data_IF_266564064728
#
_entry.id   IF_266564064728
#
_cell.length_a   1.000
_cell.length_b   1.000
_cell.length_c   1.000
_cell.angle_alpha   90.00
_cell.angle_beta   90.00
_cell.angle_gamma   90.00
#
_symmetry.space_group_name_H-M   'P 1'
#
loop_
_entity.id
_entity.type
_entity.pdbx_description
1 polymer ?
#
# COMPACT_ATOMS: atom_id res chain seq x y z
N UNK A 1 16.58 -77.99 63.11
CA UNK A 1 16.29 -77.01 61.65
C UNK A 1 15.12 -76.47 61.52
N UNK A 2 14.86 -75.23 60.94
CA UNK A 2 13.94 -74.53 60.25
C UNK A 2 14.31 -75.49 58.51
N UNK A 3 13.16 -75.96 58.07
CA UNK A 3 13.38 -76.01 56.67
C UNK A 3 12.76 -74.75 56.18
N UNK A 4 13.54 -73.76 55.10
CA UNK A 4 13.27 -72.78 54.22
C UNK A 4 12.25 -73.32 53.09
N UNK A 5 11.28 -73.05 53.08
CA UNK A 5 10.15 -73.87 51.54
C UNK A 5 10.35 -72.72 50.87
N UNK A 6 10.45 -71.53 51.14
CA UNK A 6 10.69 -70.50 49.82
C UNK A 6 12.18 -70.40 49.04
N UNK A 7 13.11 -71.23 49.77
CA UNK A 7 14.43 -71.70 49.21
C UNK A 7 14.38 -72.92 48.74
N UNK A 8 13.50 -74.00 48.92
CA UNK A 8 13.68 -75.28 48.28
C UNK A 8 12.15 -75.18 47.53
N UNK A 9 11.51 -74.31 47.17
CA UNK A 9 10.47 -74.39 46.29
C UNK A 9 9.16 -75.23 46.86
N UNK A 10 9.41 -75.74 48.40
CA UNK A 10 8.23 -76.64 48.87
C UNK A 10 6.91 -75.63 49.54
N UNK A 11 6.46 -74.76 48.89
CA UNK A 11 5.34 -73.77 49.11
C UNK A 11 4.51 -73.79 47.90
N UNK A 12 3.24 -73.28 48.78
CA UNK A 12 2.10 -73.43 47.77
C UNK A 12 1.90 -71.92 47.12
N UNK A 13 2.58 -70.78 47.80
CA UNK A 13 2.06 -69.36 47.52
C UNK A 13 1.64 -69.32 45.74
N UNK A 14 0.79 -68.44 45.46
CA UNK A 14 0.55 -68.31 43.97
C UNK A 14 1.36 -67.43 43.28
N UNK A 15 1.41 -66.78 41.58
CA UNK A 15 2.03 -66.36 41.13
C UNK A 15 2.29 -64.81 41.22
N UNK A 16 0.99 -64.16 42.10
CA UNK A 16 1.00 -63.21 42.18
C UNK A 16 1.27 -63.19 43.62
N UNK A 17 2.24 -64.31 44.32
CA UNK A 17 2.46 -63.92 45.78
C UNK A 17 3.73 -63.85 46.34
N UNK A 18 4.20 -63.52 46.95
CA UNK A 18 5.91 -63.61 47.55
C UNK A 18 5.56 -64.55 49.03
N UNK A 19 6.74 -65.17 49.06
CA UNK A 19 6.89 -66.33 49.86
C UNK A 19 7.72 -65.83 50.91
N UNK A 20 7.33 -66.19 52.15
CA UNK A 20 8.62 -65.25 53.32
C UNK A 20 8.46 -66.50 54.24
N UNK A 21 9.38 -67.24 55.03
CA UNK A 21 9.79 -68.04 55.06
C UNK A 21 9.27 -67.82 56.96
N UNK A 22 8.80 -68.95 57.61
CA UNK A 22 8.61 -68.73 59.21
C UNK A 22 8.91 -69.60 59.73
N UNK A 23 9.35 -69.46 61.50
CA UNK A 23 9.48 -70.91 62.47
C UNK A 23 8.76 -71.93 62.41
N UNK A 24 8.97 -72.85 61.39
CA UNK A 24 7.61 -73.87 62.07
C UNK A 24 6.78 -74.37 60.36
N UNK A 25 6.83 -73.19 59.57
CA UNK A 25 5.50 -73.16 58.53
C UNK A 25 6.17 -72.02 57.40
N UNK A 26 5.82 -72.02 56.29
CA UNK A 26 5.71 -70.54 55.27
C UNK A 26 4.71 -70.07 55.34
N UNK A 27 4.76 -68.63 54.62
CA UNK A 27 3.62 -67.49 54.80
C UNK A 27 3.43 -67.40 53.67
N UNK A 28 2.71 -66.93 52.48
CA UNK A 28 2.72 -65.97 51.31
C UNK A 28 1.77 -64.67 51.30
N UNK A 29 2.85 -64.05 50.69
CA UNK A 29 1.76 -62.36 51.35
C UNK A 29 1.89 -61.79 49.21
N UNK A 30 0.67 -60.83 49.47
CA UNK A 30 0.57 -60.85 48.34
C UNK A 30 1.90 -59.85 47.40
N UNK A 31 2.22 -59.61 46.11
CA UNK A 31 3.44 -59.19 45.79
C UNK A 31 3.21 -57.58 45.63
N UNK A 32 4.13 -56.58 45.53
CA UNK A 32 3.69 -55.29 45.85
C UNK A 32 2.92 -54.88 44.58
N UNK A 33 2.01 -54.07 44.99
CA UNK A 33 1.16 -53.60 43.62
C UNK A 33 -0.75 -54.50 43.74
N UNK A 34 -0.44 -55.52 44.56
CA UNK A 34 -1.23 -56.53 44.91
C UNK A 34 -1.97 -56.14 45.77
N UNK A 35 -2.98 -56.44 46.13
CA UNK A 35 -4.10 -56.09 47.52
C UNK A 35 -5.13 -57.87 47.92
N UNK A 36 -4.76 -58.16 49.01
CA UNK A 36 -5.33 -59.38 49.08
C UNK A 36 -7.29 -59.13 48.79
N UNK A 37 -8.08 -59.63 48.28
CA UNK A 37 -9.64 -59.84 48.32
C UNK A 37 -9.79 -61.24 48.41
N UNK A 38 -9.98 -62.07 49.56
CA UNK A 38 -10.10 -63.11 49.37
C UNK A 38 -9.06 -63.66 50.20
N UNK A 39 -8.91 -65.25 49.28
CA UNK A 39 -8.18 -65.48 49.42
C UNK A 39 -7.15 -65.74 48.08
N UNK A 40 -7.15 -64.75 47.45
CA UNK A 40 -6.44 -64.14 46.19
C UNK A 40 -6.07 -62.79 46.01
N UNK A 41 -5.01 -62.72 45.52
CA UNK A 41 -3.90 -61.07 45.29
C UNK A 41 -4.53 -60.93 44.19
N UNK A 42 -5.55 -59.54 44.40
CA UNK A 42 -5.82 -58.91 42.45
C UNK A 42 -5.12 -57.59 43.07
N UNK A 43 -4.50 -57.36 41.85
CA UNK A 43 -4.16 -56.65 41.31
C UNK A 43 -4.85 -55.33 41.80
N UNK A 44 -3.63 -54.18 42.22
CA UNK A 44 -4.37 -52.50 43.66
C UNK A 44 -4.40 -51.84 42.26
N UNK A 45 -5.71 -51.72 42.07
CA UNK A 45 -5.98 -50.17 41.25
C UNK A 45 -5.70 -49.08 41.64
N UNK A 46 -4.20 -48.41 41.39
CA UNK A 46 -4.03 -47.67 42.04
C UNK A 46 -4.62 -45.93 41.32
N UNK A 47 -5.08 -46.31 40.07
CA UNK A 47 -5.82 -45.56 39.32
C UNK A 47 -7.26 -44.72 40.24
N UNK A 48 -7.52 -45.87 41.07
CA UNK A 48 -9.17 -45.69 41.09
C UNK A 48 -8.97 -45.11 42.87
N UNK A 49 -8.17 -44.38 43.52
CA UNK A 49 -7.58 -43.77 44.49
C UNK A 49 -8.15 -42.31 44.39
N UNK A 50 -8.04 -41.58 45.13
CA UNK A 50 -7.15 -39.88 44.69
C UNK A 50 -6.04 -40.01 44.14
N UNK A 51 -6.21 -38.79 43.65
CA UNK A 51 -5.57 -39.20 41.65
C UNK A 51 -3.53 -38.89 41.77
N UNK A 52 -3.78 -39.86 41.79
CA UNK A 52 -2.01 -40.34 41.94
C UNK A 52 -1.35 -39.55 40.52
N UNK A 53 -2.06 -39.73 39.17
CA UNK A 53 -1.43 -39.19 38.27
C UNK A 53 -2.04 -37.32 37.59
N UNK A 54 -1.11 -36.46 37.60
CA UNK A 54 -2.17 -35.57 37.05
C UNK A 54 -2.83 -35.20 35.78
N UNK A 55 -2.58 -35.60 34.80
CA UNK A 55 -3.51 -36.35 34.02
C UNK A 55 -4.15 -37.34 33.71
N UNK A 56 -3.66 -38.09 33.65
CA UNK A 56 -4.19 -39.90 33.02
C UNK A 56 -3.65 -40.82 33.99
N UNK A 57 -4.23 -41.67 34.67
CA UNK A 57 -3.35 -43.08 34.85
C UNK A 57 -3.45 -44.39 34.22
N UNK A 58 -2.81 -44.66 34.38
CA UNK A 58 -3.68 -46.29 33.91
C UNK A 58 -2.57 -47.43 34.63
N UNK A 59 -3.75 -48.21 34.90
CA UNK A 59 -3.42 -49.71 36.11
C UNK A 59 -3.16 -50.42 34.79
N UNK A 60 -1.59 -51.40 35.54
CA UNK A 60 -1.26 -52.76 34.74
C UNK A 60 -0.94 -53.61 35.49
N UNK A 61 -0.95 -54.39 35.48
CA UNK A 61 -0.69 -55.84 36.31
C UNK A 61 0.47 -56.02 37.81
N UNK A 62 0.08 -55.38 38.66
CA UNK A 62 1.52 -55.15 39.44
C UNK A 62 2.13 -53.79 39.88
N UNK A 63 1.38 -52.50 38.58
CA UNK A 63 1.84 -51.67 38.88
C UNK A 63 1.06 -50.24 38.31
N UNK A 64 1.38 -48.95 38.01
CA UNK A 64 0.75 -48.17 37.23
C UNK A 64 1.95 -47.44 36.47
N UNK A 65 1.08 -46.54 35.57
CA UNK A 65 2.13 -45.23 35.06
C UNK A 65 1.08 -43.97 34.57
N UNK A 66 1.72 -43.08 34.77
CA UNK A 66 1.28 -41.68 34.58
C UNK A 66 0.90 -41.60 32.82
N UNK A 67 0.23 -40.85 31.75
CA UNK A 67 0.60 -40.35 30.86
C UNK A 67 -0.24 -39.15 30.83
N UNK A 68 0.35 -38.12 29.94
CA UNK A 68 0.35 -36.85 29.69
C UNK A 68 -0.47 -36.32 28.48
N UNK A 69 -1.07 -35.56 28.49
CA UNK A 69 -2.31 -34.61 27.84
C UNK A 69 -1.02 -34.04 26.21
N UNK A 70 -1.82 -34.63 25.37
CA UNK A 70 -0.98 -33.27 24.25
C UNK A 70 -0.39 -32.42 24.90
N UNK A 71 0.78 -31.85 24.45
CA UNK A 71 1.55 -30.66 24.76
C UNK A 71 2.10 -30.68 26.59
N UNK A 72 2.31 -32.09 26.46
CA UNK A 72 2.68 -32.26 27.90
C UNK A 72 3.85 -32.92 28.04
N UNK A 73 4.86 -33.52 28.78
CA UNK A 73 5.68 -34.41 29.22
C UNK A 73 5.75 -34.64 30.90
N UNK A 74 6.20 -35.85 30.81
CA UNK A 74 6.54 -36.54 32.52
C UNK A 74 7.53 -36.07 33.25
N UNK A 75 7.23 -35.33 33.59
CA UNK A 75 8.68 -34.88 34.64
C UNK A 75 9.29 -35.90 35.09
N UNK A 76 10.63 -35.66 35.67
CA UNK A 76 11.31 -36.88 36.50
C UNK A 76 10.49 -37.77 37.62
N UNK A 77 9.63 -37.12 38.01
CA UNK A 77 9.12 -37.57 39.03
C UNK A 77 8.16 -38.99 38.77
N UNK A 78 7.47 -38.89 37.56
CA UNK A 78 6.66 -39.78 37.03
C UNK A 78 5.31 -39.78 37.20
N UNK A 79 4.67 -38.23 37.73
CA UNK A 79 3.45 -38.36 37.94
C UNK A 79 3.40 -36.69 37.52
N UNK A 80 3.95 -35.74 37.73
CA UNK A 80 3.32 -34.98 37.19
C UNK A 80 3.75 -34.71 35.48
N UNK A 81 2.88 -33.86 34.96
CA UNK A 81 2.90 -33.44 33.47
C UNK A 81 3.56 -31.83 34.14
N UNK A 82 4.82 -31.52 32.83
CA UNK A 82 5.12 -29.94 32.39
C UNK A 82 4.69 -29.52 30.98
N UNK A 83 4.29 -28.78 30.68
CA UNK A 83 4.28 -28.28 29.53
C UNK A 83 5.46 -28.35 28.67
N UNK A 84 5.42 -28.77 27.60
CA UNK A 84 6.53 -28.78 26.60
C UNK A 84 6.50 -27.65 25.45
N UNK A 85 7.70 -26.62 25.82
CA UNK A 85 7.82 -25.60 25.57
C UNK A 85 7.90 -25.31 23.73
N UNK A 86 7.00 -25.72 22.65
CA UNK A 86 7.19 -25.65 21.25
C UNK A 86 7.96 -25.08 20.86
N UNK A 87 8.53 -23.56 21.71
CA UNK A 87 9.24 -23.12 20.74
C UNK A 87 10.76 -22.67 21.13
N UNK A 88 10.88 -24.03 21.91
CA UNK A 88 12.29 -24.52 22.42
C UNK A 88 12.66 -25.82 21.57
N UNK A 89 11.75 -26.22 21.38
CA UNK A 89 11.74 -27.33 21.07
C UNK A 89 11.82 -27.64 19.72
N UNK A 90 11.17 -27.18 18.64
CA UNK A 90 10.55 -27.17 17.45
C UNK A 90 10.34 -25.81 16.77
N UNK A 91 10.27 -24.94 17.77
CA UNK A 91 9.92 -23.91 17.17
C UNK A 91 9.11 -23.70 15.52
N UNK A 92 7.86 -24.16 15.52
CA UNK A 92 7.01 -24.46 14.03
C UNK A 92 6.59 -23.10 13.86
N UNK A 93 6.65 -22.16 14.52
CA UNK A 93 6.26 -20.24 13.75
C UNK A 93 7.17 -20.26 12.87
N UNK A 94 7.11 -19.51 11.83
CA UNK A 94 7.99 -18.65 10.48
C UNK A 94 8.14 -17.31 11.52
N UNK A 95 7.46 -16.47 12.28
CA UNK A 95 8.13 -15.56 12.73
C UNK A 95 7.99 -15.62 14.78
N UNK A 96 7.13 -14.84 14.98
CA UNK A 96 7.18 -14.98 16.33
C UNK A 96 6.39 -16.29 17.03
N UNK A 97 6.84 -16.56 18.41
CA UNK A 97 6.50 -17.96 19.14
C UNK A 97 6.09 -18.03 20.38
N UNK A 98 4.99 -17.62 20.65
CA UNK A 98 4.90 -17.74 22.46
C UNK A 98 4.07 -19.32 22.80
N UNK A 99 5.06 -19.83 23.54
CA UNK A 99 4.77 -20.82 24.25
C UNK A 99 3.29 -20.32 25.49
N UNK A 100 2.65 -21.38 25.08
CA UNK A 100 1.19 -21.67 26.02
C UNK A 100 0.83 -22.76 26.71
N UNK A 101 0.44 -22.93 28.05
CA UNK A 101 0.07 -24.15 28.86
C UNK A 101 -1.00 -24.82 27.64
N UNK A 102 -0.07 -26.20 27.07
CA UNK A 102 -0.38 -27.34 27.06
C UNK A 102 -0.50 -27.34 25.14
N UNK A 103 0.17 -25.77 24.65
CA UNK A 103 0.24 -25.76 23.24
C UNK A 103 1.13 -24.51 22.99
N UNK A 104 1.06 -24.03 21.73
CA UNK A 104 1.58 -22.57 21.43
C UNK A 104 0.77 -21.76 20.67
N UNK A 105 0.88 -20.35 20.26
CA UNK A 105 0.53 -19.71 19.59
C UNK A 105 1.84 -18.96 18.54
N UNK A 106 1.41 -18.88 16.98
CA UNK A 106 2.47 -17.80 16.29
C UNK A 106 1.54 -17.05 16.12
N UNK A 107 2.48 -15.81 15.86
CA UNK A 107 2.52 -14.40 15.64
C UNK A 107 2.85 -14.15 14.22
N UNK A 108 2.63 -13.06 13.35
CA UNK A 108 3.40 -12.75 12.23
C UNK A 108 4.03 -11.62 12.66
N UNK A 109 4.88 -11.03 12.06
CA UNK A 109 5.78 -9.64 12.04
C UNK A 109 4.51 -8.58 11.12
N UNK A 110 4.49 -7.37 11.48
CA UNK A 110 4.15 -6.25 10.90
C UNK A 110 3.88 -6.19 9.49
N UNK A 111 2.58 -6.11 8.74
CA UNK A 111 2.83 -6.31 7.86
C UNK A 111 2.37 -8.04 7.10
N UNK A 112 2.31 -8.82 8.05
CA UNK A 112 2.22 -10.26 7.31
C UNK A 112 0.70 -10.74 8.30
N UNK A 113 -0.13 -11.52 7.81
CA UNK A 113 -1.20 -12.55 8.71
C UNK A 113 -1.06 -13.72 8.48
N UNK A 114 -1.60 -14.47 9.75
CA UNK A 114 -1.41 -15.89 10.06
C UNK A 114 -2.19 -16.59 9.16
N UNK A 115 -1.40 -18.06 8.20
CA UNK A 115 -2.15 -18.33 7.06
C UNK A 115 -3.11 -19.81 8.27
N UNK A 116 -3.94 -20.08 7.25
CA UNK A 116 -5.03 -21.13 8.15
C UNK A 116 -4.11 -22.24 8.25
N UNK A 117 -2.58 -22.55 8.20
CA UNK A 117 -1.89 -23.34 8.95
C UNK A 117 -1.81 -23.15 10.30
N UNK A 118 -1.69 -21.64 11.13
CA UNK A 118 -1.46 -21.42 12.13
C UNK A 118 0.16 -20.91 12.85
N UNK A 119 0.42 -21.22 11.66
CA UNK A 119 2.38 -21.27 11.56
C UNK A 119 3.21 -20.60 10.90
N UNK A 120 2.75 -20.53 9.12
CA UNK A 120 3.12 -19.39 8.30
C UNK A 120 2.76 -18.16 8.42
N UNK A 121 3.00 -17.18 7.89
CA UNK A 121 3.09 -16.03 7.65
C UNK A 121 3.19 -15.40 6.06
N UNK A 122 1.87 -14.99 5.76
CA UNK A 122 1.73 -14.40 4.42
C UNK A 122 1.35 -13.14 4.35
N UNK A 123 2.25 -12.62 3.69
CA UNK A 123 2.60 -11.21 3.48
C UNK A 123 1.13 -10.52 2.98
N UNK A 124 0.62 -9.61 3.67
CA UNK A 124 -0.73 -8.91 3.33
C UNK A 124 -0.25 -7.76 2.39
N UNK A 125 -1.06 -8.10 1.00
CA UNK A 125 -1.53 -7.44 -0.21
C UNK A 125 -2.01 -5.86 0.13
N UNK A 126 -1.16 -4.91 0.55
CA UNK A 126 -1.94 -3.50 0.82
C UNK A 126 -2.34 -2.97 -0.42
N UNK A 127 -1.73 -3.37 -1.34
CA UNK A 127 -2.33 -3.15 -2.78
C UNK A 127 -3.51 -3.29 -3.30
N UNK A 128 -3.80 -4.28 -2.54
CA UNK A 128 -5.44 -4.96 -2.98
C UNK A 128 -6.81 -4.16 -2.35
N UNK A 129 -5.92 -4.08 -0.83
CA UNK A 129 -7.20 -3.92 -0.59
C UNK A 129 -7.98 -2.09 -0.95
N UNK A 130 -6.99 -0.96 -1.17
CA UNK A 130 -7.35 0.18 -1.66
C UNK A 130 -6.52 0.61 -3.06
N UNK A 131 -7.48 0.70 -4.13
CA UNK A 131 -6.55 1.57 -5.56
C UNK A 131 -6.13 3.05 -4.81
N UNK A 132 -6.28 3.72 -3.73
CA UNK A 132 -6.13 5.12 -3.25
C UNK A 132 -4.81 5.54 -2.53
N UNK A 133 -3.91 3.91 -1.91
CA UNK A 133 -2.56 3.95 -1.47
C UNK A 133 -1.56 4.75 -1.83
N UNK A 134 -1.22 4.97 -3.34
CA UNK A 134 -0.36 5.34 -4.30
C UNK A 134 -1.08 6.49 -4.64
N UNK A 135 -0.55 7.67 -5.26
CA UNK A 135 -1.25 8.50 -6.12
C UNK A 135 -0.97 7.96 -7.80
N UNK A 136 -0.22 6.73 -8.14
CA UNK A 136 -0.10 6.73 -9.23
C UNK A 136 -0.08 4.98 -9.13
N UNK A 137 1.03 3.97 -8.88
CA UNK A 137 0.96 2.70 -8.88
C UNK A 137 2.06 2.34 -7.39
N UNK A 138 1.08 1.39 -6.77
CA UNK A 138 1.16 0.76 -5.69
C UNK A 138 1.87 -0.78 -6.38
N UNK A 139 2.80 -1.11 -5.45
CA UNK A 139 3.89 -2.06 -5.87
C UNK A 139 3.98 -3.05 -3.90
N UNK A 140 3.30 -4.32 -4.21
CA UNK A 140 3.20 -4.85 -2.76
C UNK A 140 4.51 -5.79 -2.73
N UNK A 141 5.03 -5.34 -1.53
CA UNK A 141 6.54 -5.93 -1.25
C UNK A 141 6.25 -7.09 0.00
N UNK A 142 7.08 -7.54 0.65
CA UNK A 142 7.50 -8.25 2.01
C UNK A 142 7.57 -7.38 2.54
N UNK A 143 6.29 -7.60 3.85
CA UNK A 143 5.99 -6.84 5.15
C UNK A 143 5.75 -5.33 4.61
N UNK A 144 5.04 -4.97 3.13
CA UNK A 144 4.38 -3.54 3.82
C UNK A 144 4.39 -3.50 1.58
N UNK A 145 4.35 -2.27 1.53
CA UNK A 145 4.30 -1.78 -0.08
C UNK A 145 5.15 -0.27 -0.22
N UNK A 146 5.26 -0.14 -1.32
CA UNK A 146 5.63 0.70 -2.50
C UNK A 146 4.96 1.51 -3.21
N UNK A 147 5.14 2.68 -3.35
CA UNK A 147 4.54 3.49 -4.51
C UNK A 147 5.56 4.09 -5.55
N UNK A 148 5.16 3.95 -7.07
CA UNK A 148 6.11 4.05 -8.04
C UNK A 148 5.03 5.43 -8.87
N UNK A 149 6.33 5.99 -9.23
CA UNK A 149 5.52 7.30 -10.24
C UNK A 149 5.68 6.81 -11.69
N UNK A 150 5.22 7.22 -12.26
CA UNK A 150 5.20 6.95 -14.04
C UNK A 150 6.11 8.31 -14.32
N UNK A 151 6.88 7.96 -15.94
CA UNK A 151 8.22 8.39 -16.55
C UNK A 151 7.95 9.99 -16.25
N UNK A 152 8.61 10.80 -16.32
CA UNK A 152 8.64 12.26 -15.90
C UNK A 152 8.05 12.95 -14.57
N UNK A 153 7.94 11.66 -13.71
CA UNK A 153 8.15 12.15 -11.87
C UNK A 153 8.54 11.13 -11.30
N UNK A 154 8.59 11.85 -9.69
CA UNK A 154 9.53 11.48 -8.72
C UNK A 154 8.93 11.17 -7.64
N UNK A 155 8.70 10.17 -6.76
CA UNK A 155 8.83 9.77 -5.52
C UNK A 155 8.71 11.27 -4.25
N UNK A 156 7.71 11.82 -4.48
CA UNK A 156 7.87 12.86 -3.04
C UNK A 156 7.33 12.14 -1.82
N UNK A 157 7.96 12.15 -1.02
CA UNK A 157 7.57 11.59 0.68
C UNK A 157 7.26 9.92 -0.27
N UNK A 158 6.56 9.53 0.71
CA UNK A 158 5.84 7.77 0.16
C UNK A 158 4.73 7.33 -0.10
N UNK A 159 4.08 8.04 -0.88
CA UNK A 159 3.27 8.08 -1.22
C UNK A 159 2.65 8.91 -3.03
N UNK A 160 3.39 10.25 -3.32
CA UNK A 160 2.90 11.46 -3.98
C UNK A 160 3.63 11.02 -4.96
N UNK A 161 3.66 11.63 -6.34
CA UNK A 161 4.18 12.09 -7.30
C UNK A 161 4.54 13.23 -7.80
N UNK A 162 5.65 13.69 -7.73
CA UNK A 162 5.95 15.35 -8.12
C UNK A 162 6.71 15.18 -9.21
N UNK A 163 6.35 15.93 -10.01
CA UNK A 163 6.72 16.35 -11.60
C UNK A 163 8.57 16.83 -11.17
N UNK A 164 8.87 16.11 -11.94
CA UNK A 164 10.36 16.57 -12.54
C UNK A 164 10.48 17.68 -13.06
N UNK A 165 10.98 19.13 -12.63
CA UNK A 165 11.22 20.05 -13.50
C UNK A 165 12.74 19.93 -14.87
N UNK A 166 12.52 19.33 -15.86
CA UNK A 166 13.47 19.10 -16.79
C UNK A 166 14.16 20.57 -16.75
N UNK A 167 13.70 21.81 -16.84
CA UNK A 167 13.91 22.94 -16.93
C UNK A 167 15.12 23.19 -16.15
N UNK A 168 15.09 22.51 -14.70
CA UNK A 168 16.13 22.58 -13.62
C UNK A 168 16.91 21.67 -13.71
N UNK A 169 16.69 20.35 -13.35
CA UNK A 169 17.19 19.26 -14.05
C UNK A 169 18.34 19.02 -14.66
N UNK A 170 18.18 19.24 -16.08
CA UNK A 170 18.97 19.45 -17.35
C UNK A 170 18.36 19.12 -18.30
N UNK A 171 18.32 20.42 -19.80
CA UNK A 171 17.23 20.01 -20.96
C UNK A 171 18.24 19.87 -22.07
N UNK A 172 17.62 19.45 -23.13
CA UNK A 172 18.83 19.33 -24.13
C UNK A 172 18.11 20.99 -25.48
N UNK A 173 17.18 21.61 -25.03
CA UNK A 173 16.85 22.79 -25.59
C UNK A 173 17.75 23.39 -26.29
N UNK A 174 17.72 24.10 -27.54
CA UNK A 174 18.86 25.05 -28.51
C UNK A 174 19.36 26.31 -27.92
N UNK A 175 20.02 27.47 -28.02
CA UNK A 175 20.59 28.32 -27.43
C UNK A 175 19.41 29.60 -27.79
N UNK A 176 18.67 29.31 -29.01
CA UNK A 176 17.34 30.22 -29.59
C UNK A 176 16.03 29.16 -29.23
N UNK A 177 16.24 28.59 -28.18
CA UNK A 177 15.00 27.93 -27.47
C UNK A 177 14.77 28.04 -26.01
N UNK A 178 13.92 28.35 -25.24
CA UNK A 178 13.29 28.16 -24.44
C UNK A 178 12.82 27.43 -23.70
N UNK A 179 13.22 26.25 -22.90
CA UNK A 179 13.08 25.40 -21.86
C UNK A 179 11.39 25.99 -21.50
N UNK A 180 10.58 24.83 -21.26
CA UNK A 180 9.36 25.15 -21.30
C UNK A 180 8.64 23.64 -20.21
N UNK A 181 8.54 24.19 -19.06
CA UNK A 181 8.12 22.44 -18.03
C UNK A 181 6.90 22.25 -18.07
N UNK A 182 6.29 20.86 -18.13
CA UNK A 182 4.57 20.88 -18.21
C UNK A 182 4.73 19.09 -17.44
N UNK A 183 3.52 18.96 -16.81
CA UNK A 183 3.08 17.55 -16.62
C UNK A 183 3.83 16.14 -17.03
N UNK A 184 4.49 16.06 -16.74
CA UNK A 184 5.08 14.68 -17.40
C UNK A 184 6.51 14.76 -18.43
N UNK A 185 6.75 15.93 -18.49
CA UNK A 185 8.10 16.64 -19.41
C UNK A 185 8.39 18.01 -19.61
N UNK A 186 8.96 18.04 -20.68
CA UNK A 186 9.57 19.27 -21.09
C UNK A 186 9.14 19.17 -22.43
N UNK A 187 9.15 20.52 -23.25
CA UNK A 187 9.71 21.26 -24.40
C UNK A 187 10.04 22.79 -24.38
N UNK A 188 11.05 22.88 -25.45
CA UNK A 188 11.42 23.78 -25.84
C UNK A 188 10.92 24.27 -27.10
N UNK A 189 10.53 25.96 -26.43
CA UNK A 189 9.89 26.94 -27.46
C UNK A 189 10.95 27.74 -28.28
N UNK A 190 10.30 28.51 -29.52
CA UNK A 190 11.85 29.61 -30.06
C UNK A 190 11.57 30.80 -29.22
N UNK A 191 12.47 31.42 -28.42
CA UNK A 191 12.80 32.56 -27.51
C UNK A 191 12.08 33.65 -28.18
N UNK A 192 12.23 33.77 -30.01
CA UNK A 192 11.17 34.92 -30.47
C UNK A 192 10.59 34.12 -31.31
N UNK A 193 8.62 33.52 -30.95
CA UNK A 193 7.94 33.29 -31.58
C UNK A 193 7.41 34.35 -32.61
N UNK A 194 7.42 35.42 -32.69
CA UNK A 194 7.21 36.36 -33.60
C UNK A 194 7.08 36.08 -35.26
N UNK A 195 6.15 35.84 -35.68
CA UNK A 195 6.48 35.85 -37.54
C UNK A 195 6.43 36.70 -37.93
N UNK A 196 6.81 37.10 -39.40
CA UNK A 196 6.66 38.55 -39.96
C UNK A 196 5.25 38.36 -40.46
N UNK A 197 4.91 39.73 -40.37
CA UNK A 197 5.59 40.66 -40.01
C UNK A 197 5.82 41.71 -38.69
N UNK A 198 5.54 40.71 -37.97
CA UNK A 198 5.22 41.37 -36.63
C UNK A 198 7.05 41.63 -35.86
N UNK A 199 7.05 42.65 -35.47
CA UNK A 199 7.97 42.85 -34.43
C UNK A 199 8.12 42.42 -32.90
N UNK A 200 8.76 41.54 -32.40
CA UNK A 200 9.14 41.58 -30.83
C UNK A 200 9.25 42.56 -29.85
N UNK A 201 8.33 43.42 -29.25
CA UNK A 201 9.01 43.96 -28.60
C UNK A 201 9.49 44.01 -26.99
N UNK A 202 9.86 45.03 -25.79
CA UNK A 202 10.75 44.36 -24.92
C UNK A 202 9.56 43.39 -23.60
N UNK A 203 8.61 44.05 -24.04
CA UNK A 203 7.42 43.14 -23.11
C UNK A 203 7.02 41.54 -23.23
N UNK A 204 8.04 40.99 -24.67
CA UNK A 204 7.43 40.01 -25.34
C UNK A 204 6.08 39.69 -25.90
N UNK A 205 6.09 40.88 -26.28
CA UNK A 205 4.55 40.96 -27.49
C UNK A 205 5.20 40.99 -28.96
N UNK A 206 4.38 40.65 -29.77
CA UNK A 206 4.64 40.40 -31.11
C UNK A 206 3.45 41.48 -31.52
N UNK A 207 4.09 42.84 -31.67
CA UNK A 207 3.24 43.89 -32.70
C UNK A 207 3.58 44.29 -34.17
N UNK A 208 2.24 44.37 -34.37
CA UNK A 208 2.66 44.65 -35.92
C UNK A 208 2.90 46.07 -36.63
N UNK A 209 4.02 46.27 -37.14
CA UNK A 209 4.67 47.88 -37.16
C UNK A 209 3.82 48.60 -38.15
N UNK A 210 3.02 49.73 -38.06
CA UNK A 210 2.26 50.70 -38.63
C UNK A 210 2.66 50.33 -39.92
N UNK A 211 1.87 49.80 -40.45
CA UNK A 211 2.55 49.94 -41.73
C UNK A 211 1.39 49.26 -43.12
N UNK A 212 1.30 49.60 -44.40
CA UNK A 212 0.25 49.10 -44.84
C UNK A 212 -0.15 47.71 -45.24
N UNK A 213 1.09 46.98 -44.65
CA UNK A 213 1.42 45.25 -44.61
C UNK A 213 0.16 44.87 -43.78
N UNK A 214 0.11 45.60 -42.78
CA UNK A 214 -0.78 45.10 -41.17
C UNK A 214 -2.03 45.78 -41.16
N UNK A 215 -2.65 45.47 -42.59
CA UNK A 215 -3.94 45.99 -42.56
C UNK A 215 -5.33 44.80 -42.54
N UNK A 216 -6.17 44.60 -42.00
CA UNK A 216 -6.42 43.46 -41.38
C UNK A 216 -6.05 42.59 -40.15
N UNK A 217 -4.64 42.91 -40.14
CA UNK A 217 -4.11 41.68 -39.21
C UNK A 217 -4.17 41.98 -37.46
N UNK A 218 -4.15 41.13 -36.92
CA UNK A 218 -4.56 41.66 -35.33
C UNK A 218 -3.34 42.78 -35.00
N UNK A 219 -3.61 43.82 -34.00
CA UNK A 219 -2.29 45.07 -33.90
C UNK A 219 -1.18 43.88 -32.96
N UNK A 220 -1.42 43.16 -32.13
CA UNK A 220 -1.01 42.27 -31.19
C UNK A 220 -0.93 40.84 -31.34
N UNK A 221 0.04 39.52 -31.15
CA UNK A 221 -0.55 38.62 -30.94
C UNK A 221 0.62 38.46 -29.49
N UNK A 222 0.18 37.76 -28.59
CA UNK A 222 0.94 37.45 -27.80
C UNK A 222 0.81 35.97 -26.97
N UNK A 223 2.03 34.91 -27.05
CA UNK A 223 2.40 33.79 -27.16
C UNK A 223 1.98 33.27 -25.64
N UNK A 224 1.69 32.56 -24.90
CA UNK A 224 1.56 32.04 -23.79
C UNK A 224 1.68 30.60 -23.75
N UNK A 225 1.70 29.89 -22.60
CA UNK A 225 2.08 28.23 -22.12
C UNK A 225 1.61 27.82 -20.90
N UNK A 226 0.80 26.91 -20.90
CA UNK A 226 0.20 26.32 -19.93
C UNK A 226 -0.35 24.62 -19.93
N UNK A 227 -0.34 24.29 -18.57
CA UNK A 227 -0.05 22.47 -18.53
C UNK A 227 -0.99 22.48 -17.78
N UNK A 228 -1.41 21.27 -17.92
CA UNK A 228 -3.14 20.61 -17.37
C UNK A 228 -2.90 19.11 -16.91
N UNK A 229 -2.72 18.38 -16.10
CA UNK A 229 -3.21 16.94 -16.10
C UNK A 229 -4.10 16.32 -16.80
N UNK A 230 -3.84 15.21 -17.19
CA UNK A 230 -5.23 15.09 -18.58
C UNK A 230 -6.60 14.65 -17.61
N UNK A 231 -7.83 14.38 -18.26
CA UNK A 231 -8.84 14.20 -18.23
C UNK A 231 -9.12 14.71 -16.91
N UNK A 232 -9.03 15.94 -16.36
CA UNK A 232 -9.28 16.93 -15.46
C UNK A 232 -10.70 16.72 -15.56
N UNK A 233 -11.37 16.87 -14.01
CA UNK A 233 -13.30 17.20 -13.61
C UNK A 233 -13.17 18.43 -14.96
N UNK A 234 -14.66 18.81 -15.24
CA UNK A 234 -15.06 19.67 -16.26
C UNK A 234 -16.64 19.96 -15.74
N UNK A 235 -17.07 21.31 -15.46
CA UNK A 235 -16.27 22.18 -15.99
C UNK A 235 -15.37 22.83 -15.17
N UNK A 236 -14.31 23.08 -15.82
CA UNK A 236 -12.95 23.94 -15.37
C UNK A 236 -12.53 25.49 -15.41
N UNK A 237 -12.46 26.23 -14.57
CA UNK A 237 -11.69 27.44 -15.27
C UNK A 237 -10.39 27.17 -15.08
N UNK A 238 -9.90 27.41 -16.34
CA UNK A 238 -8.05 27.10 -16.64
C UNK A 238 -7.41 28.15 -17.08
N UNK A 239 -7.90 29.37 -17.64
CA UNK A 239 -7.08 30.39 -18.00
C UNK A 239 -7.98 31.74 -18.14
N UNK A 240 -7.37 32.80 -17.42
CA UNK A 240 -8.77 34.65 -17.40
C UNK A 240 -6.98 35.45 -18.36
N UNK A 241 -8.18 35.78 -18.76
CA UNK A 241 -7.68 36.69 -20.00
C UNK A 241 -7.98 38.41 -18.87
N UNK A 242 -7.33 38.98 -19.16
CA UNK A 242 -7.40 40.87 -18.60
C UNK A 242 -6.65 41.37 -19.68
N UNK A 243 -7.67 42.17 -20.13
CA UNK A 243 -7.05 43.75 -20.74
C UNK A 243 -5.93 44.65 -20.01
N UNK A 244 -4.25 44.37 -20.47
CA UNK A 244 -4.03 45.39 -20.00
C UNK A 244 -4.10 47.27 -19.56
N UNK A 245 -4.61 47.40 -20.80
CA UNK A 245 -5.11 48.97 -21.02
C UNK A 245 -6.43 49.42 -21.20
N UNK A 246 -6.35 50.32 -20.01
CA UNK A 246 -8.03 50.77 -19.78
C UNK A 246 -7.80 51.97 -20.44
N UNK A 247 -8.57 52.33 -21.91
CA UNK A 247 -8.69 53.62 -22.05
C UNK A 247 -10.24 54.25 -21.95
N UNK A 248 -10.16 55.36 -21.79
CA UNK A 248 -11.69 55.74 -21.05
C UNK A 248 -12.26 55.69 -22.76
N UNK A 249 -14.11 55.25 -22.83
CA UNK A 249 -14.63 55.18 -23.58
C UNK A 249 -14.09 53.78 -24.47
N UNK A 250 -13.23 52.98 -23.96
CA UNK A 250 -13.31 52.18 -24.94
C UNK A 250 -14.20 50.53 -24.19
N UNK A 251 -14.41 49.59 -25.28
CA UNK A 251 -15.09 48.36 -24.86
C UNK A 251 -14.64 47.32 -25.85
N UNK A 252 -14.19 46.15 -24.67
CA UNK A 252 -13.32 45.05 -25.20
C UNK A 252 -14.83 43.90 -25.04
N UNK A 253 -14.54 43.70 -26.27
CA UNK A 253 -15.32 41.88 -26.49
C UNK A 253 -14.06 40.95 -26.53
N UNK A 254 -14.45 39.46 -25.70
CA UNK A 254 -13.36 38.61 -25.80
C UNK A 254 -14.57 37.47 -26.59
N UNK A 255 -13.39 36.89 -27.53
CA UNK A 255 -14.01 35.29 -28.44
C UNK A 255 -12.89 33.97 -28.67
N UNK A 256 -13.02 33.00 -28.73
CA UNK A 256 -12.06 32.43 -29.17
C UNK A 256 -12.33 32.20 -31.04
N UNK A 257 -11.11 32.51 -31.52
CA UNK A 257 -10.97 32.76 -32.31
C UNK A 257 -10.73 31.29 -33.40
N UNK A 258 -9.82 30.48 -32.60
CA UNK A 258 -9.45 29.50 -33.59
C UNK A 258 -8.97 28.73 -32.50
N UNK A 259 -9.16 27.24 -32.48
CA UNK A 259 -8.21 26.23 -31.50
C UNK A 259 -9.31 25.54 -30.98
N UNK A 260 -10.78 25.62 -31.43
CA UNK A 260 -11.81 24.95 -30.76
C UNK A 260 -12.48 24.16 -31.43
N UNK A 261 -12.21 23.62 -32.69
CA UNK A 261 -12.96 23.04 -33.70
C UNK A 261 -13.81 21.92 -32.60
N UNK A 262 -13.77 21.29 -31.61
CA UNK A 262 -13.60 20.25 -30.65
C UNK A 262 -14.97 20.57 -29.86
N UNK A 263 -15.27 22.20 -29.45
CA UNK A 263 -15.96 22.19 -28.48
C UNK A 263 -15.65 22.07 -26.98
N UNK A 264 -14.61 21.62 -27.26
CA UNK A 264 -14.11 21.39 -26.20
C UNK A 264 -13.85 22.97 -24.64
N UNK A 265 -13.53 23.62 -25.27
CA UNK A 265 -13.60 25.16 -24.69
C UNK A 265 -14.35 26.53 -24.92
N UNK A 266 -15.12 26.77 -23.55
CA UNK A 266 -16.06 28.29 -23.62
C UNK A 266 -15.40 29.47 -23.13
N UNK A 267 -15.54 30.64 -23.42
CA UNK A 267 -15.02 32.07 -23.30
C UNK A 267 -16.29 32.66 -22.48
N UNK A 268 -16.59 32.74 -21.05
CA UNK A 268 -17.33 33.16 -20.50
C UNK A 268 -16.26 34.76 -20.09
N UNK A 269 -16.79 35.71 -20.72
CA UNK A 269 -16.73 37.21 -20.54
C UNK A 269 -17.33 37.47 -18.82
N UNK A 270 -16.12 37.83 -18.16
CA UNK A 270 -16.68 38.26 -16.83
C UNK A 270 -16.59 39.92 -16.66
N UNK A 271 -16.16 40.78 -17.61
CA UNK A 271 -16.22 42.37 -17.24
C UNK A 271 -16.27 42.69 -18.63
N UNK A 272 -16.03 44.35 -18.72
CA UNK A 272 -15.51 45.07 -20.19
C UNK A 272 -13.71 44.67 -20.18
N UNK A 273 -13.20 43.82 -19.21
CA UNK A 273 -11.39 44.06 -19.19
C UNK A 273 -11.24 42.61 -18.97
N UNK A 274 -11.99 41.79 -18.83
CA UNK A 274 -11.74 40.09 -18.19
C UNK A 274 -12.82 39.37 -19.07
N UNK A 275 -12.04 38.33 -19.06
CA UNK A 275 -12.96 36.78 -19.55
C UNK A 275 -12.25 35.58 -18.91
N UNK A 276 -13.14 34.68 -18.74
CA UNK A 276 -12.72 33.03 -18.34
C UNK A 276 -12.93 32.22 -19.37
N UNK A 277 -11.65 31.83 -19.72
CA UNK A 277 -11.41 30.53 -20.46
C UNK A 277 -12.29 29.29 -19.25
N UNK A 278 -12.91 28.32 -20.13
CA UNK A 278 -13.18 27.43 -19.42
C UNK A 278 -13.34 26.43 -20.35
N UNK A 279 -12.97 25.06 -19.90
CA UNK A 279 -13.09 23.85 -20.23
C UNK A 279 -14.48 23.30 -20.19
N UNK A 280 -15.09 22.62 -20.83
CA UNK A 280 -16.26 21.65 -21.21
C UNK A 280 -16.09 20.58 -21.14
N UNK A 281 -15.22 20.25 -21.81
CA UNK A 281 -14.77 18.71 -21.82
C UNK A 281 -13.36 18.04 -21.32
N UNK A 282 -13.56 16.46 -20.59
CA UNK A 282 -12.34 16.49 -20.61
C UNK A 282 -11.11 16.43 -21.32
N UNK A 283 -9.79 16.47 -21.52
CA UNK A 283 -8.49 16.86 -21.86
C UNK A 283 -7.77 15.02 -22.20
N UNK A 284 -7.50 14.90 -22.92
CA UNK A 284 -6.91 13.53 -22.67
C UNK A 284 -5.58 13.75 -23.61
N UNK A 285 -4.42 13.16 -22.63
CA UNK A 285 -2.74 13.73 -23.08
C UNK A 285 -2.20 12.51 -23.53
N UNK A 286 -1.02 12.28 -24.17
CA UNK A 286 -0.16 13.43 -24.09
C UNK A 286 -0.84 14.39 -25.39
N UNK A 287 -1.03 15.49 -25.29
CA UNK A 287 -1.17 16.31 -26.33
C UNK A 287 -1.75 18.02 -26.16
N UNK A 288 -1.60 18.84 -27.37
CA UNK A 288 -1.17 19.92 -27.60
C UNK A 288 -2.64 20.77 -27.94
N UNK A 289 -2.91 21.62 -27.33
CA UNK A 289 -3.95 22.54 -28.00
C UNK A 289 -3.65 24.04 -27.91
N UNK A 290 -3.64 24.41 -29.06
CA UNK A 290 -3.65 25.94 -29.41
C UNK A 290 -4.30 26.61 -29.74
N UNK A 291 -4.75 27.77 -29.09
CA UNK A 291 -6.21 28.22 -29.00
C UNK A 291 -5.86 29.59 -29.13
N UNK A 292 -6.37 30.37 -29.81
CA UNK A 292 -6.48 31.84 -30.91
C UNK A 292 -7.46 32.52 -29.51
N UNK A 293 -7.21 33.31 -28.63
CA UNK A 293 -8.52 33.63 -28.10
C UNK A 293 -8.30 35.72 -28.49
N UNK A 294 -9.32 36.04 -29.11
CA UNK A 294 -8.91 37.53 -29.85
C UNK A 294 -9.51 38.34 -28.45
N UNK A 295 -9.11 39.15 -28.61
CA UNK A 295 -9.80 40.91 -27.94
C UNK A 295 -10.11 41.75 -28.81
N UNK A 296 -11.07 42.57 -29.06
CA UNK A 296 -11.78 43.17 -29.87
C UNK A 296 -11.86 44.75 -29.30
N UNK A 297 -11.26 45.73 -29.64
CA UNK A 297 -11.36 46.70 -28.52
C UNK A 297 -12.13 47.58 -29.37
N UNK A 298 -12.75 48.33 -28.69
CA UNK A 298 -13.43 49.70 -29.77
C UNK A 298 -13.81 50.97 -29.44
N UNK A 299 -12.88 51.83 -29.62
CA UNK A 299 -13.36 53.14 -28.95
C UNK A 299 -14.36 53.57 -29.83
N UNK A 300 -15.52 54.55 -28.65
CA UNK A 300 -16.72 55.32 -29.39
C UNK A 300 -16.55 55.91 -29.73
N UNK A 301 -15.98 56.94 -29.24
CA UNK A 301 -15.21 58.12 -29.41
C UNK A 301 -14.29 58.67 -31.04
N UNK A 302 -13.17 57.83 -31.06
CA UNK A 302 -12.62 57.80 -32.36
C UNK A 302 -13.31 56.73 -33.34
N UNK A 303 -14.33 56.10 -33.19
CA UNK A 303 -14.74 54.93 -34.07
C UNK A 303 -13.59 53.98 -34.30
N UNK A 304 -12.51 53.87 -33.65
CA UNK A 304 -11.63 52.81 -33.69
C UNK A 304 -11.83 51.49 -33.16
N UNK A 305 -11.73 50.33 -34.30
CA UNK A 305 -11.41 48.82 -33.70
C UNK A 305 -10.23 48.70 -33.97
N UNK A 306 -9.56 47.93 -32.91
CA UNK A 306 -8.87 47.27 -32.85
C UNK A 306 -8.53 45.40 -32.41
N UNK A 307 -7.59 44.75 -32.92
CA UNK A 307 -7.65 43.14 -32.70
C UNK A 307 -6.25 42.60 -31.88
N UNK A 308 -6.79 42.50 -30.67
CA UNK A 308 -4.97 41.76 -30.42
C UNK A 308 -5.67 40.29 -29.98
N UNK A 309 -4.38 39.68 -30.01
CA UNK A 309 -4.74 37.49 -30.30
C UNK A 309 -3.75 37.45 -28.65
N UNK A 310 -4.20 36.25 -27.98
CA UNK A 310 -3.65 35.56 -26.95
C UNK A 310 -3.64 34.40 -27.94
N UNK A 311 -2.10 33.73 -28.04
CA UNK A 311 -2.27 32.42 -28.99
C UNK A 311 -1.71 31.52 -27.57
N UNK A 312 -2.86 30.62 -26.86
CA UNK A 312 -2.38 30.50 -25.62
C UNK A 312 -2.12 28.43 -25.99
N UNK A 313 -1.51 28.21 -26.15
CA UNK A 313 -0.59 26.56 -25.96
C UNK A 313 -1.05 26.18 -24.62
N UNK A 314 -2.07 24.83 -24.62
CA UNK A 314 -2.17 24.01 -23.47
C UNK A 314 -1.60 23.24 -23.26
N UNK A 315 -0.71 22.31 -22.58
CA UNK A 315 0.07 21.10 -22.82
C UNK A 315 -0.89 20.28 -21.69
N UNK A 316 -1.49 18.94 -22.20
CA UNK A 316 -2.01 18.23 -21.45
C UNK A 316 -1.40 16.68 -20.99
N UNK A 317 -0.64 16.82 -19.89
CA UNK A 317 0.08 15.89 -19.54
C UNK A 317 -0.30 14.47 -19.54
N UNK A 318 0.47 13.23 -20.01
CA UNK A 318 0.00 12.05 -20.08
C UNK A 318 -0.70 11.52 -18.81
N UNK A 319 -0.54 12.18 -17.71
CA UNK A 319 -1.45 11.17 -16.25
C UNK A 319 -2.71 11.80 -15.49
N UNK A 320 -3.04 12.14 -15.34
CA UNK A 320 -4.55 12.79 -14.64
C UNK A 320 -4.56 12.88 -13.54
N UNK A 321 -3.18 12.75 -12.50
CA UNK A 321 -3.32 13.11 -11.39
C UNK A 321 -2.24 14.79 -10.93
#
# INVERSE_FOLDING_TARGET
EDVDECSTGAHSCGPDQMCYNTRGSFSCQCSPGYQRTGDQCVDKDECAGPSYCMHRCVNTPGSYFCMCNTGFQLASNNHTCIDVNECEVSNPCQHQCYNMIGSYMCQCDQGYELARDSASCQDIDECSFSSYMCQYQCVNTPGGYSCSCPEGYQLQGTRMCQDINECDSGHNCREDEKCWNYYGGFRCYPRNPCQEPYVRTAENRCVCPSSNVCRGLPHSIVYKYMSIPSDRSVPADIFQIQATNIYANTINTFRIKAGNEGGEFFLRQSSNVSAMLVMTKPLSGPREHIVDLEMITFNTVMNYRSSSILRLTIIVGPYPF
#
